data_IF_582122006079
#
_entry.id   IF_582122006079
#
_cell.length_a   1.000
_cell.length_b   1.000
_cell.length_c   1.000
_cell.angle_alpha   90.00
_cell.angle_beta   90.00
_cell.angle_gamma   90.00
#
_symmetry.space_group_name_H-M   'P 1'
#
loop_
_entity.id
_entity.type
_entity.pdbx_description
1 polymer ?
#
# COMPACT_ATOMS: atom_id res chain seq x y z
N UNK A 1 6.01 13.26 -17.46
CA UNK A 1 5.26 14.41 -17.37
C UNK A 1 4.75 15.01 -16.30
N UNK A 2 4.98 15.90 -16.63
CA UNK A 2 5.09 17.45 -15.78
C UNK A 2 3.86 18.19 -16.38
N UNK A 3 2.59 18.64 -16.22
CA UNK A 3 2.26 19.45 -16.48
C UNK A 3 2.30 21.02 -16.28
N UNK A 4 2.97 22.29 -17.08
CA UNK A 4 3.40 23.67 -16.62
C UNK A 4 2.72 24.32 -15.78
N UNK A 5 1.21 23.96 -15.78
CA UNK A 5 0.43 24.29 -14.76
C UNK A 5 -0.36 23.84 -13.83
N UNK A 6 -0.33 22.59 -14.00
CA UNK A 6 -0.62 21.89 -12.52
C UNK A 6 0.02 20.84 -11.57
N UNK A 7 1.50 21.11 -12.16
CA UNK A 7 2.66 20.02 -11.72
C UNK A 7 2.90 18.60 -12.50
N UNK A 8 3.56 17.74 -11.10
CA UNK A 8 3.26 16.68 -11.52
C UNK A 8 1.96 16.22 -11.40
N UNK A 9 1.91 14.61 -11.68
CA UNK A 9 0.47 14.11 -11.59
C UNK A 9 1.06 12.98 -10.44
N UNK A 10 1.85 12.50 -10.08
CA UNK A 10 2.25 12.28 -8.16
C UNK A 10 3.00 13.51 -7.85
N UNK A 11 2.79 13.65 -6.69
CA UNK A 11 3.73 14.24 -5.59
C UNK A 11 3.84 13.58 -4.58
N UNK A 12 5.04 13.70 -3.65
CA UNK A 12 4.93 13.42 -2.62
C UNK A 12 4.66 13.48 -1.60
N UNK A 13 3.63 12.77 -0.62
CA UNK A 13 3.18 12.88 0.36
C UNK A 13 3.03 12.38 1.40
N UNK A 14 3.54 13.20 3.11
CA UNK A 14 3.88 12.75 4.16
C UNK A 14 3.30 11.47 4.73
N UNK A 15 2.15 10.85 4.05
CA UNK A 15 1.62 9.70 4.77
C UNK A 15 1.34 8.56 3.94
N UNK A 16 2.11 8.04 2.83
CA UNK A 16 2.42 7.07 2.09
C UNK A 16 3.37 7.07 1.11
N UNK A 17 4.27 6.06 0.92
CA UNK A 17 5.44 5.51 0.41
C UNK A 17 5.19 5.63 -1.34
N UNK A 18 6.61 5.75 -1.72
CA UNK A 18 6.29 6.18 -3.71
C UNK A 18 5.40 4.77 -4.40
N UNK A 19 4.44 5.33 -4.90
CA UNK A 19 3.42 3.72 -5.70
C UNK A 19 2.46 3.09 -5.13
N UNK A 20 2.33 3.47 -3.60
CA UNK A 20 1.72 3.19 -2.41
C UNK A 20 0.23 3.42 -3.40
N UNK A 21 -0.65 2.66 -3.02
CA UNK A 21 -1.86 2.71 -3.54
C UNK A 21 -2.40 3.35 -1.81
N UNK A 22 -2.26 3.21 -0.73
CA UNK A 22 -2.53 3.28 1.03
C UNK A 22 -1.46 3.74 1.37
N UNK A 23 -1.92 3.96 2.75
CA UNK A 23 -0.85 5.00 3.62
C UNK A 23 0.11 3.94 4.29
N UNK A 24 0.81 4.33 4.92
CA UNK A 24 1.91 4.24 5.76
C UNK A 24 1.12 2.82 6.82
N UNK A 25 0.28 3.55 7.44
CA UNK A 25 0.13 2.60 8.47
C UNK A 25 -0.82 1.63 8.06
N UNK A 26 -1.73 1.91 7.01
CA UNK A 26 -2.75 0.65 6.18
C UNK A 26 -1.50 -0.62 5.63
N UNK A 27 -0.08 0.08 4.82
CA UNK A 27 0.76 -0.51 4.84
C UNK A 27 1.30 -1.29 5.50
N UNK A 28 1.64 -1.14 6.82
CA UNK A 28 2.71 -1.64 7.94
C UNK A 28 1.74 -2.66 8.02
N UNK A 29 0.48 -2.51 8.87
CA UNK A 29 -0.59 -3.53 9.65
C UNK A 29 -0.49 -4.28 8.20
N UNK A 30 -0.71 -4.68 6.78
CA UNK A 30 -0.94 -5.36 6.07
C UNK A 30 0.70 -6.50 6.37
N UNK A 31 1.29 -6.19 6.46
CA UNK A 31 3.12 -6.44 6.01
C UNK A 31 3.28 -7.15 7.41
N UNK A 32 2.62 -6.91 8.70
CA UNK A 32 2.94 -6.99 9.83
C UNK A 32 2.22 -8.51 9.68
N UNK A 33 0.58 -8.22 9.29
CA UNK A 33 -0.56 -9.31 9.08
C UNK A 33 0.19 -10.67 8.60
N UNK A 34 0.57 -10.66 7.36
CA UNK A 34 1.34 -11.34 6.30
C UNK A 34 1.98 -12.47 6.91
N UNK A 35 2.79 -12.01 8.03
CA UNK A 35 3.64 -13.11 8.57
C UNK A 35 2.78 -13.50 9.50
N UNK A 36 1.69 -13.11 10.24
CA UNK A 36 1.41 -13.09 11.38
C UNK A 36 -0.28 -13.70 11.57
N UNK A 37 -0.46 -13.90 10.15
CA UNK A 37 -1.62 -14.40 10.25
C UNK A 37 -1.92 -15.43 8.50
N UNK A 38 -3.27 -15.53 8.85
CA UNK A 38 -3.40 -16.85 7.27
C UNK A 38 -3.99 -16.17 6.22
N UNK A 39 -3.12 -16.47 5.12
CA UNK A 39 -3.58 -15.79 3.75
C UNK A 39 -4.93 -14.82 3.69
N UNK A 40 -6.35 -15.87 4.00
CA UNK A 40 -7.46 -15.76 4.39
C UNK A 40 -8.03 -14.69 5.05
N UNK A 41 -7.48 -14.95 6.29
CA UNK A 41 -7.85 -13.90 7.46
C UNK A 41 -6.70 -12.27 7.31
N UNK A 42 -5.81 -12.31 6.49
CA UNK A 42 -5.51 -10.98 5.91
C UNK A 42 -6.56 -10.57 4.85
N UNK A 43 -6.81 -11.01 4.01
CA UNK A 43 -7.78 -10.91 2.63
C UNK A 43 -9.15 -10.48 3.31
N UNK A 44 -9.30 -11.08 3.82
CA UNK A 44 -10.66 -10.73 4.83
C UNK A 44 -10.97 -9.63 6.12
N UNK A 45 -9.98 -9.77 6.68
CA UNK A 45 -9.65 -8.82 7.45
C UNK A 45 -9.84 -7.22 6.98
N UNK A 46 -8.70 -7.10 6.08
CA UNK A 46 -7.86 -6.17 5.06
C UNK A 46 -8.94 -5.68 3.97
N UNK A 47 -10.13 -6.54 3.78
CA UNK A 47 -10.78 -6.39 2.66
C UNK A 47 -10.35 -6.36 1.04
N UNK A 48 -8.74 -6.86 0.91
CA UNK A 48 -8.06 -6.61 -0.34
C UNK A 48 -7.66 -7.90 -0.42
N UNK A 49 -7.46 -8.38 -2.05
CA UNK A 49 -6.95 -9.87 -2.38
C UNK A 49 -5.61 -9.26 -2.47
N UNK A 50 -4.79 -11.20 -2.51
CA UNK A 50 -4.14 -11.32 -1.86
C UNK A 50 -2.36 -10.97 -2.64
N UNK A 51 -3.31 -10.58 -4.14
CA UNK A 51 -2.05 -10.29 -5.09
C UNK A 51 -1.58 -8.71 -4.38
N UNK A 52 -2.27 -7.78 -3.78
CA UNK A 52 -2.44 -6.52 -2.88
C UNK A 52 -1.74 -6.10 -2.05
N UNK A 53 -1.77 -7.38 -0.72
CA UNK A 53 -1.06 -7.93 0.23
C UNK A 53 0.42 -8.36 -0.07
N UNK A 54 0.88 -9.27 -1.75
CA UNK A 54 2.29 -8.88 -2.11
C UNK A 54 3.25 -8.04 -2.53
N UNK A 55 2.02 -6.78 -3.24
CA UNK A 55 2.73 -6.10 -3.64
C UNK A 55 2.69 -4.74 -2.61
N UNK A 56 2.16 -4.52 -1.27
CA UNK A 56 2.41 -3.95 -0.18
C UNK A 56 3.94 -4.96 0.58
N UNK A 57 4.05 -6.46 0.91
CA UNK A 57 5.24 -6.91 1.76
C UNK A 57 6.49 -6.61 0.46
N UNK A 58 6.00 -6.52 -1.34
CA UNK A 58 7.29 -6.16 -1.51
C UNK A 58 8.42 -4.59 -1.83
N UNK A 59 6.86 -3.52 -1.03
CA UNK A 59 7.55 -2.06 -0.73
C UNK A 59 8.00 -1.73 1.08
N UNK A 60 7.42 -2.79 1.97
CA UNK A 60 7.80 -2.29 3.24
C UNK A 60 8.89 -3.20 3.43
#
# INVERSE_FOLDING_TARGET
MNCPTHGPTVVAVPWARHHAGHTYAFDDTVAWLAVACSKTAVCELMRIAWRTVGAIVARV
#
